data_IF_090151682074
#
_entry.id   IF_090151682074
#
_cell.length_a   1.000
_cell.length_b   1.000
_cell.length_c   1.000
_cell.angle_alpha   90.00
_cell.angle_beta   90.00
_cell.angle_gamma   90.00
#
_symmetry.space_group_name_H-M   'P 1'
#
loop_
_entity.id
_entity.type
_entity.pdbx_description
1 polymer ?
#
# COMPACT_ATOMS: atom_id res chain seq x y z
N UNK A 1 0.73 -15.77 -3.28
CA UNK A 1 1.66 -13.97 -3.60
C UNK A 1 0.55 -13.27 -2.32
N UNK A 2 1.40 -12.26 -1.58
CA UNK A 2 1.01 -11.46 -0.25
C UNK A 2 0.76 -10.13 -1.32
N UNK A 3 -0.33 -9.24 -1.46
CA UNK A 3 0.02 -8.23 -2.30
C UNK A 3 0.00 -6.83 -1.25
N UNK A 4 -0.11 -7.23 0.31
CA UNK A 4 0.49 -6.26 1.42
C UNK A 4 1.94 -6.16 1.53
N UNK A 5 2.25 -7.43 1.12
CA UNK A 5 3.94 -7.22 1.37
C UNK A 5 4.45 -6.77 0.47
N UNK A 6 3.73 -7.25 -0.80
CA UNK A 6 4.46 -6.55 -2.34
C UNK A 6 4.26 -4.98 -1.80
N UNK A 7 3.13 -4.60 -1.94
CA UNK A 7 3.03 -2.81 -1.66
C UNK A 7 4.10 -2.55 -0.68
N UNK A 8 3.93 -2.83 0.25
CA UNK A 8 5.23 -2.87 1.35
C UNK A 8 6.66 -2.25 1.06
N UNK A 9 6.98 -3.58 0.19
CA UNK A 9 7.93 -3.54 -0.06
C UNK A 9 8.41 -2.55 -1.37
N UNK A 10 7.63 -2.46 -2.40
CA UNK A 10 7.68 -1.63 -3.38
C UNK A 10 7.83 -0.01 -2.42
N UNK A 11 6.77 0.20 -1.34
CA UNK A 11 6.83 1.29 -0.97
C UNK A 11 8.57 1.81 -0.11
N UNK A 12 8.65 0.72 0.74
CA UNK A 12 10.21 1.15 1.19
C UNK A 12 10.78 0.75 0.34
N UNK A 13 11.51 0.51 -1.01
CA UNK A 13 12.53 0.16 -1.81
C UNK A 13 12.50 1.88 -2.62
N UNK A 14 11.23 2.38 -2.38
CA UNK A 14 11.50 3.65 -3.14
C UNK A 14 11.19 5.26 -1.91
N UNK A 15 11.32 4.18 -0.94
CA UNK A 15 11.50 5.56 0.49
C UNK A 15 10.19 6.11 0.36
N UNK A 16 8.98 5.29 0.17
CA UNK A 16 7.65 6.38 -0.12
C UNK A 16 7.30 5.70 1.75
N UNK A 17 6.28 7.47 2.36
CA UNK A 17 5.37 6.58 3.42
C UNK A 17 4.10 6.02 2.73
N UNK A 18 3.12 5.22 3.98
CA UNK A 18 1.88 5.06 3.02
C UNK A 18 1.40 6.77 2.46
N UNK A 19 1.27 7.45 3.15
CA UNK A 19 0.79 9.00 2.64
C UNK A 19 1.40 8.86 1.26
N UNK A 20 2.86 9.06 1.60
CA UNK A 20 2.75 9.19 -0.36
C UNK A 20 2.61 8.30 -1.52
N UNK A 21 2.83 7.13 -1.07
CA UNK A 21 2.15 6.29 -2.29
C UNK A 21 0.61 6.40 -2.30
N UNK A 22 -0.03 6.54 -0.99
CA UNK A 22 -2.01 6.75 -1.09
C UNK A 22 -1.93 7.82 -2.20
N UNK A 23 -0.90 8.75 -2.30
CA UNK A 23 -1.30 9.84 -3.32
C UNK A 23 -0.84 9.68 -4.33
N UNK A 24 -0.13 8.99 -4.66
CA UNK A 24 0.56 8.35 -6.15
C UNK A 24 -0.45 7.50 -7.13
N UNK A 25 -0.88 6.82 -5.70
CA UNK A 25 -1.92 6.22 -6.69
C UNK A 25 -3.72 6.38 -6.07
N UNK A 26 -3.99 7.30 -6.07
CA UNK A 26 -4.93 8.05 -6.00
C UNK A 26 -6.03 7.55 -4.75
N UNK A 27 -5.07 6.38 -4.01
CA UNK A 27 -6.37 6.31 -2.76
C UNK A 27 -6.04 6.85 -1.13
N UNK A 28 -7.05 6.40 -0.81
CA UNK A 28 -6.91 6.86 1.09
C UNK A 28 -5.67 5.93 1.81
N UNK A 29 -4.92 6.71 2.33
CA UNK A 29 -3.60 6.16 3.01
C UNK A 29 -4.38 4.97 4.31
N UNK A 30 -5.75 4.94 4.62
CA UNK A 30 -6.04 4.09 5.10
C UNK A 30 -6.42 2.12 4.50
N UNK A 31 -6.74 2.71 3.08
CA UNK A 31 -6.84 1.57 2.17
C UNK A 31 -4.95 0.86 2.13
N UNK A 32 -3.75 1.98 2.31
CA UNK A 32 -2.77 1.23 2.08
C UNK A 32 -2.60 0.38 3.32
N UNK A 33 -2.81 1.10 4.32
CA UNK A 33 -2.58 0.35 5.57
C UNK A 33 -3.78 -0.52 6.17
N UNK A 34 -4.76 -0.98 5.68
CA UNK A 34 -5.27 -2.31 5.29
C UNK A 34 -4.91 -3.34 4.30
N UNK A 35 -3.68 -2.81 3.13
CA UNK A 35 -3.93 -3.99 2.39
C UNK A 35 -2.22 -4.25 2.92
N UNK A 36 -1.52 -3.64 3.18
CA UNK A 36 -0.45 -4.33 4.35
C UNK A 36 -0.54 -4.84 5.01
N UNK A 37 -1.46 -5.12 6.11
CA UNK A 37 -2.07 -5.54 7.16
C UNK A 37 -3.24 -6.92 6.47
N UNK A 38 -3.01 -7.18 5.03
CA UNK A 38 -3.72 -7.71 4.70
C UNK A 38 -5.23 -8.37 5.43
N UNK A 39 -5.81 -6.80 5.84
CA UNK A 39 -7.73 -6.79 6.19
C UNK A 39 -8.23 -6.75 5.00
N UNK A 40 -7.76 -5.94 3.80
CA UNK A 40 -8.82 -6.19 2.60
C UNK A 40 -7.79 -6.10 1.65
N UNK A 41 -8.37 -6.37 0.38
CA UNK A 41 -7.52 -6.52 -0.87
C UNK A 41 -7.37 -5.10 -1.86
N UNK A 42 -6.59 -4.62 -2.68
CA UNK A 42 -6.58 -3.55 -3.83
C UNK A 42 -8.02 -4.70 -4.69
N UNK A 43 -8.93 -4.18 -4.96
CA UNK A 43 -10.08 -4.41 -5.96
C UNK A 43 -9.61 -3.87 -7.56
N UNK A 44 -9.01 -4.34 -8.14
CA UNK A 44 -8.68 -3.86 -9.52
C UNK A 44 -9.25 -4.59 -10.43
#
# INVERSE_FOLDING_TARGET
>A
MQVGKQIQHYRKENNLSQDDLAEIIFVSRQSISNWERGATYPDI
#
